data_IF_589929564094
#
_entry.id   IF_589929564094
#
_cell.length_a   1.000
_cell.length_b   1.000
_cell.length_c   1.000
_cell.angle_alpha   90.00
_cell.angle_beta   90.00
_cell.angle_gamma   90.00
#
_symmetry.space_group_name_H-M   'P 1'
#
loop_
_entity.id
_entity.type
_entity.pdbx_description
1 polymer ?
#
# COMPACT_ATOMS: atom_id res chain seq x y z
N UNK A 1 1.85 14.60 -28.09
CA UNK A 1 2.42 13.83 -29.09
C UNK A 1 3.83 13.61 -29.30
N UNK A 2 4.15 12.65 -28.13
CA UNK A 2 5.63 12.21 -28.26
C UNK A 2 6.01 11.01 -29.07
N UNK A 3 7.08 11.20 -29.79
CA UNK A 3 7.65 10.16 -30.68
C UNK A 3 7.19 8.85 -30.13
N UNK A 4 6.58 7.62 -30.75
CA UNK A 4 7.40 6.56 -30.25
C UNK A 4 7.97 5.63 -30.41
N UNK A 5 9.41 6.53 -30.82
CA UNK A 5 10.55 6.12 -30.40
C UNK A 5 11.30 6.35 -29.09
N UNK A 6 10.91 6.57 -28.96
CA UNK A 6 11.36 7.03 -27.22
C UNK A 6 10.88 5.80 -26.42
N UNK A 7 10.11 4.76 -26.69
CA UNK A 7 9.91 3.85 -26.09
C UNK A 7 10.81 2.78 -25.88
N UNK A 8 12.04 3.06 -26.09
CA UNK A 8 12.77 1.51 -26.31
C UNK A 8 14.41 1.89 -25.90
N UNK A 9 14.43 2.75 -24.91
CA UNK A 9 15.84 2.94 -24.49
C UNK A 9 15.62 1.97 -23.21
N UNK A 10 15.46 0.81 -22.64
CA UNK A 10 15.66 0.26 -21.48
C UNK A 10 16.81 -0.27 -21.66
N UNK A 11 18.05 0.36 -20.65
CA UNK A 11 18.83 -0.06 -20.25
C UNK A 11 18.74 -1.61 -19.80
N UNK A 12 19.07 -2.88 -20.23
CA UNK A 12 19.26 -3.88 -19.96
C UNK A 12 20.29 -4.43 -18.85
N UNK A 13 20.01 -3.41 -17.83
CA UNK A 13 20.56 -4.28 -16.39
C UNK A 13 20.06 -5.36 -15.86
N UNK A 14 21.02 -6.57 -16.29
CA UNK A 14 21.20 -7.79 -15.33
C UNK A 14 20.28 -7.96 -14.02
N UNK A 15 19.31 -8.19 -13.96
CA UNK A 15 17.88 -8.84 -12.95
C UNK A 15 18.70 -9.27 -11.13
N UNK A 16 19.96 -8.98 -11.04
CA UNK A 16 20.29 -9.53 -9.93
C UNK A 16 19.99 -9.05 -8.87
N UNK A 17 20.49 -7.76 -8.86
CA UNK A 17 20.96 -6.50 -7.64
C UNK A 17 19.04 -5.71 -7.64
N UNK A 18 18.12 -6.02 -8.53
CA UNK A 18 16.97 -5.36 -8.38
C UNK A 18 15.89 -6.14 -7.71
N UNK A 19 16.56 -7.80 -7.64
CA UNK A 19 15.76 -8.40 -6.62
C UNK A 19 14.59 -8.04 -5.25
N UNK A 20 15.98 -7.82 -4.63
CA UNK A 20 14.80 -7.33 -3.31
C UNK A 20 13.82 -6.47 -3.18
N UNK A 21 14.83 -5.38 -3.51
CA UNK A 21 14.04 -4.41 -3.61
C UNK A 21 12.53 -4.22 -4.33
N UNK A 22 12.76 -4.83 -5.44
CA UNK A 22 11.62 -4.77 -6.39
C UNK A 22 10.12 -5.98 -5.88
N UNK A 23 11.13 -6.75 -5.13
CA UNK A 23 10.06 -7.34 -4.68
C UNK A 23 9.36 -6.88 -3.42
N UNK A 24 10.11 -6.09 -2.95
CA UNK A 24 9.44 -5.20 -1.43
C UNK A 24 8.46 -4.15 -2.47
N UNK A 25 8.75 -3.33 -3.35
CA UNK A 25 8.03 -2.55 -3.37
C UNK A 25 6.49 -3.21 -4.42
N UNK A 26 6.73 -4.34 -4.77
CA UNK A 26 5.72 -4.99 -5.67
C UNK A 26 4.41 -6.08 -4.61
N UNK A 27 5.32 -6.08 -3.45
CA UNK A 27 4.92 -6.61 -1.99
C UNK A 27 3.74 -5.48 -1.72
N UNK A 28 4.61 -4.32 -1.17
CA UNK A 28 3.60 -3.06 -0.97
C UNK A 28 2.74 -2.47 -1.62
N UNK A 29 2.84 -2.18 -2.96
CA UNK A 29 1.73 -2.02 -4.21
C UNK A 29 0.56 -3.34 -4.27
N UNK A 30 0.86 -4.53 -3.98
CA UNK A 30 -0.08 -5.69 -3.43
C UNK A 30 -0.89 -5.24 -2.48
N UNK A 31 -0.04 -5.04 -1.50
CA UNK A 31 -1.10 -4.81 0.16
C UNK A 31 -0.99 -3.21 0.18
N UNK A 32 -1.12 -2.45 -0.17
CA UNK A 32 -1.96 -1.49 -0.73
C UNK A 32 -3.28 -1.41 -1.46
N UNK A 33 -3.07 -1.97 -2.83
CA UNK A 33 -4.16 -2.50 -3.81
C UNK A 33 -5.04 -3.52 -2.70
N UNK A 34 -4.48 -4.84 -1.72
CA UNK A 34 -5.25 -4.96 -1.42
C UNK A 34 -6.56 -4.41 -0.31
N UNK A 35 -5.83 -3.47 0.47
CA UNK A 35 -6.61 -2.48 1.46
C UNK A 35 -7.89 -1.48 0.56
N UNK A 36 -7.22 -0.96 -0.24
CA UNK A 36 -8.45 0.30 -1.01
C UNK A 36 -8.83 -0.69 -1.91
N UNK A 37 -8.99 -1.64 -2.37
CA UNK A 37 -9.97 -2.24 -3.13
C UNK A 37 -10.84 -3.52 -2.12
N UNK A 38 -9.99 -3.53 -1.02
CA UNK A 38 -10.95 -4.50 -0.03
C UNK A 38 -12.04 -3.60 0.41
N UNK A 39 -11.42 -2.66 0.99
CA UNK A 39 -12.72 -0.93 1.29
C UNK A 39 -13.45 -1.32 0.30
N UNK A 40 -13.51 -1.03 -0.81
CA UNK A 40 -14.63 -0.63 -1.86
C UNK A 40 -15.35 -1.48 -2.39
N UNK A 41 -15.03 -3.00 -2.03
CA UNK A 41 -15.68 -3.88 -1.94
C UNK A 41 -16.72 -4.39 -1.20
N UNK A 42 -16.18 -4.01 0.09
CA UNK A 42 -16.72 -3.64 1.40
C UNK A 42 -18.13 -2.58 1.25
N UNK A 43 -18.18 -1.50 0.27
CA UNK A 43 -19.16 -0.94 0.38
C UNK A 43 -18.59 0.77 0.67
N UNK A 44 -17.05 0.66 0.87
CA UNK A 44 -16.46 1.80 1.48
C UNK A 44 -15.17 2.71 0.99
N UNK A 45 -15.54 2.48 -0.28
CA UNK A 45 -14.52 3.29 -1.06
C UNK A 45 -13.71 4.62 -0.49
N UNK A 46 -13.00 4.57 -0.59
CA UNK A 46 -12.09 5.68 0.14
C UNK A 46 -10.69 6.28 -0.72
N UNK A 47 -10.19 5.44 -1.51
CA UNK A 47 -9.24 6.06 -2.57
C UNK A 47 -9.09 5.30 -3.79
N UNK A 48 -8.32 5.88 -4.78
CA UNK A 48 -8.34 5.41 -6.22
C UNK A 48 -6.54 5.64 -6.61
N UNK A 49 -6.38 4.86 -7.61
CA UNK A 49 -4.66 5.37 -8.09
C UNK A 49 -5.22 5.69 -9.55
N UNK A 50 -4.90 6.40 -9.91
CA UNK A 50 -5.15 7.36 -11.23
C UNK A 50 -5.06 6.38 -12.12
N UNK A 51 -4.04 5.74 -12.20
CA UNK A 51 -2.83 4.98 -13.55
C UNK A 51 -4.26 3.87 -13.95
N UNK A 52 -5.44 3.47 -12.71
CA UNK A 52 -6.21 2.53 -13.35
C UNK A 52 -7.31 2.79 -12.82
N UNK A 53 -8.07 4.29 -13.65
CA UNK A 53 -9.60 4.29 -12.46
C UNK A 53 -9.94 4.99 -14.17
N UNK A 54 -11.44 4.74 -13.53
CA UNK A 54 -12.45 5.51 -14.64
C UNK A 54 -13.50 6.41 -13.67
N UNK A 55 -13.64 7.42 -14.11
CA UNK A 55 -15.29 7.97 -13.85
C UNK A 55 -16.18 8.47 -15.01
N UNK A 56 -17.25 9.14 -14.66
CA UNK A 56 -18.32 9.46 -15.68
C UNK A 56 -17.72 11.32 -15.47
N UNK A 57 -18.09 11.79 -16.54
CA UNK A 57 -17.60 13.29 -16.77
C UNK A 57 -18.76 14.18 -16.15
N UNK A 58 -19.55 13.51 -15.71
CA UNK A 58 -20.74 14.11 -15.13
C UNK A 58 -20.52 14.38 -13.75
N UNK A 59 -19.68 13.23 -13.15
CA UNK A 59 -19.21 13.51 -11.83
C UNK A 59 -18.05 14.00 -11.88
N UNK A 60 -17.09 14.49 -12.27
CA UNK A 60 -15.92 15.06 -12.59
C UNK A 60 -16.45 16.66 -12.77
N UNK A 61 -17.56 17.33 -13.86
CA UNK A 61 -17.72 18.31 -14.00
C UNK A 61 -18.69 18.92 -12.73
N UNK A 62 -19.34 18.19 -11.86
CA UNK A 62 -20.16 18.57 -10.69
C UNK A 62 -19.42 18.46 -9.53
N UNK A 63 -17.89 18.34 -9.60
CA UNK A 63 -16.85 18.59 -8.43
C UNK A 63 -16.32 19.78 -9.11
N UNK A 64 -16.52 20.17 -10.17
CA UNK A 64 -15.66 21.48 -10.21
C UNK A 64 -14.10 20.42 -10.82
N UNK A 65 -13.94 19.58 -11.09
CA UNK A 65 -12.93 18.77 -11.59
C UNK A 65 -11.75 18.57 -10.24
N UNK A 66 -10.82 19.08 -10.85
CA UNK A 66 -9.70 19.08 -9.44
C UNK A 66 -9.25 19.87 -8.53
N UNK A 67 -10.24 21.35 -8.77
CA UNK A 67 -10.13 22.82 -8.64
C UNK A 67 -9.65 22.86 -6.78
N UNK A 68 -10.17 21.92 -6.55
CA UNK A 68 -10.36 21.69 -4.97
C UNK A 68 -8.76 21.09 -4.50
N UNK A 69 -7.79 20.43 -5.09
CA UNK A 69 -6.44 19.99 -5.42
C UNK A 69 -5.49 20.87 -5.90
N UNK A 70 -5.33 21.51 -6.96
CA UNK A 70 -4.66 21.98 -7.53
C UNK A 70 -3.51 22.44 -6.92
N UNK A 71 -3.64 22.74 -5.75
CA UNK A 71 -2.03 23.90 -4.94
C UNK A 71 -1.17 22.08 -4.36
N UNK A 72 -1.89 21.16 -4.49
CA UNK A 72 -1.14 19.86 -4.30
C UNK A 72 -0.28 19.22 -5.22
N UNK A 73 0.75 18.75 -5.14
CA UNK A 73 1.28 18.25 -6.21
C UNK A 73 1.07 16.69 -6.45
N UNK A 74 0.55 15.95 -5.77
CA UNK A 74 -0.33 15.08 -5.77
C UNK A 74 -1.72 15.43 -5.24
N UNK A 75 -2.73 13.98 -5.35
CA UNK A 75 -3.46 14.11 -4.60
C UNK A 75 -5.08 14.02 -5.91
N UNK A 76 -4.93 14.45 -6.25
CA UNK A 76 -5.82 14.63 -7.53
C UNK A 76 -6.43 13.00 -7.68
N UNK A 77 -6.40 12.01 -7.92
CA UNK A 77 -7.10 11.11 -7.94
C UNK A 77 -7.35 10.48 -6.70
N UNK A 78 -6.67 10.40 -5.76
CA UNK A 78 -7.06 9.51 -4.45
C UNK A 78 -7.68 10.59 -3.88
N UNK A 79 -8.00 12.10 -3.58
CA UNK A 79 -8.88 13.11 -3.06
C UNK A 79 -9.67 12.83 -3.41
N UNK A 80 -9.80 13.18 -5.08
CA UNK A 80 -11.09 13.07 -5.80
C UNK A 80 -12.02 11.79 -5.62
N UNK A 81 -11.96 10.51 -5.62
CA UNK A 81 -12.39 9.63 -4.90
C UNK A 81 -12.74 9.80 -3.66
N UNK A 82 -11.91 9.85 -2.98
CA UNK A 82 -11.96 9.85 -1.47
C UNK A 82 -13.72 10.70 -1.19
N UNK A 83 -13.92 12.03 -2.05
CA UNK A 83 -14.68 12.92 -2.01
C UNK A 83 -16.10 12.17 -2.59
N UNK A 84 -15.73 11.95 -3.64
CA UNK A 84 -17.30 11.40 -4.49
C UNK A 84 -17.93 10.26 -4.58
N UNK A 85 -16.94 8.93 -4.29
CA UNK A 85 -17.39 7.87 -4.08
C UNK A 85 -18.03 7.34 -3.35
N UNK A 86 -18.81 6.31 -3.60
CA UNK A 86 -20.19 5.79 -2.46
C UNK A 86 -20.16 4.24 -2.96
N UNK A 87 -20.92 3.35 -2.51
CA UNK A 87 -21.22 2.07 -2.12
C UNK A 87 -22.32 2.12 -3.48
N UNK A 88 -22.56 2.86 -4.38
CA UNK A 88 -23.84 2.97 -4.75
C UNK A 88 -22.98 3.44 -6.35
N UNK A 89 -22.03 4.35 -6.06
CA UNK A 89 -21.49 4.21 -7.24
C UNK A 89 -20.25 4.03 -8.12
N UNK A 90 -19.63 3.57 -6.88
CA UNK A 90 -18.28 2.93 -7.65
C UNK A 90 -18.39 1.19 -7.79
N UNK A 91 -17.88 1.08 -9.00
CA UNK A 91 -17.19 -0.48 -9.04
C UNK A 91 -15.79 -1.38 -8.97
N UNK A 92 -15.72 -1.90 -9.46
CA UNK A 92 -14.52 -2.78 -9.34
C UNK A 92 -14.29 -4.06 -10.00
N UNK A 93 -12.82 -3.48 -10.70
CA UNK A 93 -12.50 -4.83 -11.79
C UNK A 93 -11.31 -5.19 -11.38
N UNK A 94 -11.29 -6.97 -10.98
CA UNK A 94 -10.29 -7.52 -10.26
C UNK A 94 -9.71 -7.94 -11.46
N UNK A 95 -10.45 -8.15 -12.80
CA UNK A 95 -9.53 -9.44 -13.97
C UNK A 95 -8.53 -9.04 -13.83
N UNK A 96 -7.75 -9.74 -14.00
CA UNK A 96 -5.92 -9.74 -14.27
C UNK A 96 -5.88 -9.42 -15.63
N UNK A 97 -6.66 -9.05 -16.74
CA UNK A 97 -6.53 -8.72 -18.07
C UNK A 97 -7.06 -6.88 -17.58
N UNK A 98 -7.59 -6.23 -16.67
CA UNK A 98 -7.94 -4.94 -16.59
C UNK A 98 -6.78 -4.57 -15.51
N UNK A 99 -5.65 -5.17 -15.43
CA UNK A 99 -4.07 -5.02 -14.60
C UNK A 99 -3.36 -4.03 -15.21
N UNK A 100 -3.02 -2.71 -14.79
CA UNK A 100 -2.39 -1.96 -15.52
C UNK A 100 -0.84 -2.03 -14.90
N UNK A 101 0.23 -2.60 -15.80
CA UNK A 101 1.43 -2.69 -14.96
C UNK A 101 2.67 -1.52 -15.39
N UNK A 102 3.14 -1.42 -14.62
CA UNK A 102 3.53 0.22 -14.48
C UNK A 102 5.28 -0.88 -14.31
N UNK A 103 6.12 0.35 -14.45
CA UNK A 103 7.68 0.21 -14.68
C UNK A 103 8.46 0.22 -13.41
N UNK A 104 9.10 -0.80 -12.94
CA UNK A 104 9.89 -0.97 -11.81
C UNK A 104 10.25 0.37 -11.21
N UNK A 105 10.65 0.25 -9.77
CA UNK A 105 11.04 1.47 -9.02
C UNK A 105 12.13 0.97 -9.05
N UNK A 106 13.88 1.47 -9.64
CA UNK A 106 14.69 0.98 -9.84
C UNK A 106 15.98 1.26 -8.34
N UNK A 107 15.59 2.72 -7.55
CA UNK A 107 16.64 3.05 -6.97
C UNK A 107 15.31 3.43 -5.35
N UNK A 108 15.47 2.83 -4.03
CA UNK A 108 14.96 2.82 -3.06
C UNK A 108 14.80 4.44 -2.67
N UNK A 109 15.41 5.38 -3.00
CA UNK A 109 14.98 7.02 -2.87
C UNK A 109 14.03 7.47 -3.75
N UNK A 110 13.65 6.84 -4.87
CA UNK A 110 12.35 7.15 -6.00
C UNK A 110 11.23 6.93 -5.05
N UNK A 111 11.37 5.42 -5.13
CA UNK A 111 10.01 4.69 -3.76
C UNK A 111 10.20 5.28 -2.78
N UNK A 112 10.94 5.70 -1.72
CA UNK A 112 10.25 6.93 -0.95
C UNK A 112 10.44 8.19 -0.87
N UNK A 113 10.77 8.57 -1.45
CA UNK A 113 9.89 10.02 -1.82
C UNK A 113 8.68 9.69 -3.04
N UNK A 114 8.27 8.85 -3.47
CA UNK A 114 6.90 8.53 -3.77
C UNK A 114 5.83 8.31 -2.73
N UNK A 115 6.46 6.93 -1.63
CA UNK A 115 5.47 7.14 -0.68
C UNK A 115 5.20 8.29 0.64
N UNK A 116 5.81 8.60 0.81
CA UNK A 116 6.18 10.18 1.28
C UNK A 116 4.96 11.06 0.59
N UNK A 117 5.19 11.29 -0.54
CA UNK A 117 4.33 12.31 -1.39
C UNK A 117 2.56 11.78 -1.09
N UNK A 118 2.39 10.12 -0.98
CA UNK A 118 1.25 9.84 -0.84
C UNK A 118 0.81 10.19 0.46
N UNK A 119 1.69 9.83 1.65
CA UNK A 119 1.34 10.26 3.08
C UNK A 119 1.55 11.40 3.11
N UNK A 120 1.54 12.46 2.39
CA UNK A 120 0.81 13.28 2.71
C UNK A 120 -0.37 13.94 2.09
N UNK A 121 -0.69 13.22 1.12
CA UNK A 121 -2.13 13.33 0.76
C UNK A 121 -3.12 12.72 1.42
N UNK A 122 -2.69 11.86 2.44
CA UNK A 122 -3.58 11.23 3.09
C UNK A 122 -4.48 11.40 4.39
N UNK A 123 -3.55 12.49 5.11
CA UNK A 123 -3.69 13.83 5.96
C UNK A 123 -4.99 14.36 5.15
N UNK A 124 -5.48 14.65 4.44
CA UNK A 124 -6.50 15.48 3.75
C UNK A 124 -7.60 13.93 3.46
N UNK A 125 -7.67 12.94 4.06
CA UNK A 125 -8.93 12.33 3.34
C UNK A 125 -10.15 12.35 4.54
N UNK A 126 -11.43 12.13 3.85
CA UNK A 126 -12.36 12.76 5.11
C UNK A 126 -12.28 11.35 5.92
N UNK A 127 -13.63 11.03 6.76
CA UNK A 127 -13.77 10.47 8.00
C UNK A 127 -12.31 9.80 8.58
N UNK A 128 -12.87 8.63 9.03
CA UNK A 128 -12.42 7.47 9.66
C UNK A 128 -11.06 7.09 8.57
N UNK A 129 -11.27 7.32 7.63
CA UNK A 129 -9.89 6.48 6.34
C UNK A 129 -8.75 7.27 6.46
N UNK A 130 -8.65 7.95 7.04
CA UNK A 130 -7.12 8.81 6.99
C UNK A 130 -6.21 8.41 8.42
N UNK A 131 -7.17 7.49 9.14
CA UNK A 131 -6.07 6.69 10.37
C UNK A 131 -6.29 5.64 9.80
N UNK A 132 -6.98 4.46 9.12
CA UNK A 132 -6.50 2.94 9.01
C UNK A 132 -5.64 2.84 8.56
N UNK A 133 -4.66 3.57 7.57
CA UNK A 133 -3.05 3.12 7.38
C UNK A 133 -2.57 3.22 8.89
N UNK A 134 -2.49 3.99 9.46
CA UNK A 134 -2.00 4.14 10.78
C UNK A 134 -2.59 2.83 11.63
N UNK A 135 -3.79 2.74 11.64
CA UNK A 135 -4.16 1.60 13.17
C UNK A 135 -3.46 0.46 12.71
N UNK A 136 -3.68 0.46 11.19
CA UNK A 136 -3.20 -1.03 10.92
C UNK A 136 -1.71 -0.93 11.08
N UNK A 137 -0.92 0.03 10.84
CA UNK A 137 0.61 -0.60 11.18
C UNK A 137 0.87 -0.42 12.74
N UNK A 138 -0.27 0.38 13.14
CA UNK A 138 0.35 0.23 14.29
C UNK A 138 -0.04 -1.15 15.20
N UNK A 139 -1.37 -1.52 14.81
CA UNK A 139 -1.66 -3.15 15.77
C UNK A 139 -1.02 -4.09 14.83
N UNK A 140 -0.21 -4.20 13.55
CA UNK A 140 0.80 -5.11 13.15
C UNK A 140 1.88 -5.29 14.04
N UNK A 141 2.53 -3.99 14.36
CA UNK A 141 3.82 -3.77 15.39
C UNK A 141 3.57 -4.25 16.69
N UNK A 142 2.31 -3.43 17.36
CA UNK A 142 1.78 -4.62 18.79
C UNK A 142 1.99 -5.96 18.99
N UNK A 143 1.33 -6.01 17.04
CA UNK A 143 0.87 -7.88 17.64
C UNK A 143 2.71 -8.37 17.81
N UNK A 144 3.40 -8.29 16.77
CA UNK A 144 5.13 -8.62 16.91
C UNK A 144 5.70 -8.47 18.22
N UNK A 145 5.78 -7.04 18.89
CA UNK A 145 5.62 -6.68 19.93
C UNK A 145 5.39 -7.98 21.15
N UNK A 146 4.50 -7.92 21.54
CA UNK A 146 3.38 -8.59 22.13
C UNK A 146 4.03 -10.04 21.86
N UNK A 147 3.85 -10.37 20.82
CA UNK A 147 4.13 -11.89 20.29
C UNK A 147 5.53 -12.51 20.88
N UNK A 148 6.48 -11.40 20.45
CA UNK A 148 8.29 -11.87 21.58
C UNK A 148 7.93 -11.77 22.68
N UNK A 149 7.15 -10.51 23.11
CA UNK A 149 7.12 -10.52 24.53
C UNK A 149 6.89 -12.03 25.41
N UNK A 150 5.45 -12.28 25.03
CA UNK A 150 5.03 -13.69 25.53
C UNK A 150 6.21 -14.85 25.19
N UNK A 151 6.19 -14.78 24.21
CA UNK A 151 7.29 -15.98 23.67
C UNK A 151 8.88 -16.07 24.55
N UNK A 152 9.48 -14.77 24.48
CA UNK A 152 10.19 -14.70 25.55
C UNK A 152 10.23 -14.98 26.78
N UNK A 153 9.42 -14.32 27.51
CA UNK A 153 8.82 -14.03 29.24
C UNK A 153 8.54 -15.90 29.03
N UNK A 154 7.37 -16.09 28.35
CA UNK A 154 7.11 -18.04 28.73
C UNK A 154 8.39 -18.70 28.65
N UNK A 155 9.06 -18.99 27.65
CA UNK A 155 10.32 -19.66 27.79
C UNK A 155 11.24 -19.34 28.90
N UNK A 156 11.81 -18.20 29.20
CA UNK A 156 12.58 -17.69 30.20
C UNK A 156 11.94 -18.16 32.10
N UNK A 157 10.64 -18.15 32.23
CA UNK A 157 9.90 -18.22 33.32
C UNK A 157 9.39 -20.12 33.00
N UNK A 158 10.09 -20.78 32.36
CA UNK A 158 9.07 -22.19 31.89
C UNK A 158 7.85 -22.41 32.10
N UNK A 159 6.96 -21.25 31.30
CA UNK A 159 5.39 -21.61 31.25
C UNK A 159 5.23 -22.06 29.92
N UNK A 160 5.99 -23.27 29.28
CA UNK A 160 5.65 -23.95 27.99
C UNK A 160 4.14 -23.87 27.42
N UNK A 161 3.22 -23.92 28.07
CA UNK A 161 1.73 -23.70 27.60
C UNK A 161 1.57 -22.40 27.06
N UNK A 162 1.96 -20.82 27.66
CA UNK A 162 2.50 -19.96 26.90
C UNK A 162 2.90 -19.71 25.89
N UNK A 163 4.11 -20.13 25.95
CA UNK A 163 5.00 -19.95 24.31
C UNK A 163 4.39 -21.11 23.47
N UNK A 164 3.59 -22.04 23.66
CA UNK A 164 3.11 -23.20 22.81
C UNK A 164 2.37 -22.11 22.08
N UNK A 165 1.16 -21.59 23.10
CA UNK A 165 0.09 -20.83 22.56
C UNK A 165 0.47 -19.81 21.29
N UNK A 166 1.38 -18.74 22.05
CA UNK A 166 2.43 -17.69 21.26
C UNK A 166 2.46 -18.22 20.19
N UNK A 167 3.42 -19.52 19.80
CA UNK A 167 3.59 -20.35 18.61
C UNK A 167 2.25 -20.40 18.08
N UNK A 168 1.22 -20.82 17.96
CA UNK A 168 0.48 -21.61 17.35
C UNK A 168 -0.60 -20.40 16.65
N UNK A 169 -0.44 -19.04 18.01
CA UNK A 169 -1.39 -18.15 17.53
C UNK A 169 -0.52 -17.48 15.98
N UNK A 170 0.66 -17.38 16.10
CA UNK A 170 1.79 -16.81 15.17
C UNK A 170 1.69 -17.72 14.11
N UNK A 171 1.43 -18.48 13.75
CA UNK A 171 1.66 -20.04 12.61
C UNK A 171 0.27 -19.75 12.11
N UNK A 172 -0.91 -19.73 12.88
CA UNK A 172 -2.50 -19.46 12.06
C UNK A 172 -2.45 -18.19 11.35
N UNK A 173 -1.50 -17.10 12.08
CA UNK A 173 -1.66 -15.62 11.11
C UNK A 173 -0.91 -15.79 10.22
N UNK A 174 0.42 -16.27 10.00
CA UNK A 174 0.96 -16.60 8.92
C UNK A 174 0.46 -17.41 8.27
N UNK A 175 -0.36 -18.70 8.24
CA UNK A 175 -0.65 -19.33 7.04
C UNK A 175 -2.45 -18.66 6.80
N UNK A 176 -2.69 -17.43 7.66
CA UNK A 176 -3.98 -16.83 6.77
C UNK A 176 -3.81 -16.03 6.03
N UNK A 177 -2.27 -15.17 6.64
CA UNK A 177 -1.62 -14.64 5.83
C UNK A 177 -1.29 -14.76 4.26
N UNK A 178 -0.74 -15.71 4.49
CA UNK A 178 0.47 -16.64 3.35
C UNK A 178 -0.94 -16.86 2.25
N UNK A 179 -2.13 -17.08 2.73
CA UNK A 179 -3.32 -17.93 1.74
C UNK A 179 -3.76 -16.89 0.96
N UNK A 180 -4.33 -15.57 2.39
CA UNK A 180 -4.85 -14.39 1.40
C UNK A 180 -4.16 -13.34 0.48
N UNK A 181 -2.39 -13.45 0.92
CA UNK A 181 -1.71 -12.61 -0.16
C UNK A 181 -1.19 -13.43 -1.27
N UNK A 182 -1.23 -14.70 -1.19
CA UNK A 182 -1.00 -15.34 -2.37
C UNK A 182 -2.19 -15.41 -3.13
N UNK A 183 -3.02 -15.22 -3.10
CA UNK A 183 -3.84 -15.71 -3.93
C UNK A 183 -4.71 -14.70 -4.27
N UNK A 184 -4.73 -13.37 -3.55
CA UNK A 184 -5.21 -11.96 -4.13
C UNK A 184 -3.57 -11.74 -5.17
N UNK A 185 -2.17 -12.06 -4.91
CA UNK A 185 -1.29 -12.03 -5.56
C UNK A 185 -1.78 -12.42 -6.83
N UNK A 186 -2.14 -13.61 -7.05
CA UNK A 186 -2.64 -14.45 -8.40
C UNK A 186 -3.97 -13.94 -9.00
N UNK A 187 -5.28 -13.08 -8.36
CA UNK A 187 -5.98 -12.72 -8.81
C UNK A 187 -5.33 -11.26 -9.47
N UNK A 188 -5.08 -10.76 -8.84
CA UNK A 188 -4.31 -9.61 -9.37
C UNK A 188 -3.51 -9.52 -10.81
N UNK A 189 -2.94 -10.88 -10.77
CA UNK A 189 -2.02 -11.21 -12.26
C UNK A 189 -0.31 -10.87 -11.21
N UNK A 190 0.22 -10.70 -10.34
CA UNK A 190 1.70 -11.04 -9.67
C UNK A 190 1.91 -12.79 -10.04
N UNK A 191 2.91 -12.45 -10.66
CA UNK A 191 3.25 -13.89 -10.53
C UNK A 191 4.82 -14.22 -9.86
N UNK A 192 4.73 -13.66 -9.03
CA UNK A 192 5.66 -14.03 -7.45
C UNK A 192 4.82 -14.54 -6.30
N UNK A 193 4.88 -15.07 -5.40
CA UNK A 193 4.90 -15.77 -4.36
C UNK A 193 5.66 -15.47 -3.05
N UNK A 194 4.87 -15.20 -2.16
CA UNK A 194 5.54 -14.23 -1.05
C UNK A 194 5.38 -15.36 0.04
N UNK A 195 5.44 -16.46 0.17
CA UNK A 195 5.77 -17.57 1.39
C UNK A 195 6.65 -17.16 2.51
N UNK A 196 7.92 -17.26 1.97
CA UNK A 196 9.73 -17.30 2.50
C UNK A 196 9.37 -15.70 3.01
N UNK A 197 9.20 -15.12 2.11
CA UNK A 197 9.38 -13.77 2.06
C UNK A 197 8.61 -13.10 3.02
N UNK A 198 6.93 -13.82 3.74
CA UNK A 198 6.48 -12.80 3.71
C UNK A 198 6.62 -12.59 5.80
N UNK A 199 7.13 -12.97 6.61
CA UNK A 199 7.35 -12.94 7.90
C UNK A 199 8.00 -11.75 8.07
N UNK A 200 9.41 -11.52 7.06
CA UNK A 200 9.84 -10.18 7.06
C UNK A 200 9.39 -9.20 6.04
N UNK A 201 8.57 -8.86 5.41
CA UNK A 201 7.90 -8.19 5.21
C UNK A 201 6.81 -7.88 5.72
N UNK A 202 6.22 -8.71 6.69
CA UNK A 202 5.31 -7.88 7.52
C UNK A 202 5.68 -7.16 8.38
N UNK A 203 7.02 -7.59 9.02
CA UNK A 203 7.86 -6.82 9.98
C UNK A 203 8.08 -5.73 9.27
N UNK A 204 9.01 -5.65 8.14
CA UNK A 204 9.48 -4.71 8.01
C UNK A 204 8.63 -3.47 6.95
N UNK A 205 7.44 -3.47 6.72
CA UNK A 205 6.64 -2.58 5.98
C UNK A 205 5.94 -1.52 7.05
N UNK A 206 5.82 -2.19 8.14
CA UNK A 206 4.78 -1.09 9.11
C UNK A 206 6.11 -0.70 9.59
N UNK A 207 7.37 -1.31 10.06
CA UNK A 207 8.54 -0.33 10.54
C UNK A 207 8.96 0.95 9.44
N UNK A 208 9.06 0.52 8.49
CA UNK A 208 9.21 1.45 7.13
C UNK A 208 8.08 2.72 6.93
N UNK A 209 7.16 2.19 6.73
CA UNK A 209 6.02 2.97 7.25
C UNK A 209 5.92 3.91 8.38
N UNK A 210 6.38 3.32 9.38
CA UNK A 210 6.68 4.77 10.46
C UNK A 210 7.85 5.71 10.14
N UNK A 211 9.15 5.23 9.84
CA UNK A 211 9.96 6.07 9.44
C UNK A 211 10.14 6.91 8.10
N UNK A 212 9.15 6.68 7.29
CA UNK A 212 8.14 7.69 6.46
C UNK A 212 7.09 8.65 6.78
N UNK A 213 6.89 8.01 8.02
CA UNK A 213 5.93 9.00 8.59
C UNK A 213 6.73 10.15 9.43
N UNK A 214 7.84 9.86 9.88
CA UNK A 214 8.46 10.43 10.61
C UNK A 214 9.13 11.63 9.49
N UNK A 215 9.72 11.08 8.62
CA UNK A 215 9.86 11.92 7.57
C UNK A 215 8.70 13.10 7.36
N UNK A 216 7.74 12.10 6.67
CA UNK A 216 6.80 13.55 6.59
C UNK A 216 6.50 14.51 7.53
N UNK A 217 6.80 14.31 9.03
CA UNK A 217 6.39 15.18 10.26
C UNK A 217 7.67 16.08 9.81
N UNK A 218 8.71 16.21 9.82
CA UNK A 218 9.97 16.91 9.32
C UNK A 218 9.70 17.73 8.03
N UNK A 219 9.15 17.70 7.30
CA UNK A 219 8.85 18.20 5.74
C UNK A 219 8.06 18.98 6.23
N UNK A 220 8.67 20.84 5.59
CA UNK A 220 7.50 21.43 5.42
C UNK A 220 6.14 21.73 4.61
N UNK A 221 5.06 22.06 4.77
CA UNK A 221 3.98 22.11 4.27
C UNK A 221 4.39 22.35 2.48
N UNK A 222 5.25 23.26 2.13
CA UNK A 222 5.70 24.01 0.96
C UNK A 222 6.18 22.78 0.16
N UNK A 223 6.82 21.78 0.79
CA UNK A 223 7.60 20.88 0.24
C UNK A 223 6.32 19.40 -0.67
N UNK A 224 4.65 19.84 -0.51
CA UNK A 224 3.82 18.81 -1.20
C UNK A 224 2.82 20.07 -1.78
N UNK A 225 3.26 21.40 -2.07
CA UNK A 225 2.61 22.45 -2.94
C UNK A 225 2.86 22.46 -4.25
N UNK A 226 2.58 22.11 -5.41
CA UNK A 226 2.97 22.88 -6.32
C UNK A 226 3.42 23.83 -6.73
N UNK A 227 4.95 24.11 -6.87
CA UNK A 227 5.62 25.08 -7.79
C UNK A 227 4.61 25.64 -8.89
#
# INVERSE_FOLDING_TARGET
YGDPRDLHSFPSRRSSDLGWLHKRVSFDNLFTSMRYLGYALAGKPYMGIGRNMAYRKELFYAQKGFSAHLNLQRGDDDLFINKTATAENTRIETDANAVVRVQPVYRAKDWREEKISYMGTAHFYRGIQRYLSGFETTTRLLFHVAWIAVLVIGILNFHWLAAGIAFLLFALRYTLQALIINKTAKDLGEKRRYIFTLPVFDILQPMQSLRWKFHCLFRKRSDFLRR
#
